data_IF_086670539622
#
_entry.id   IF_086670539622
#
_cell.length_a   1.000
_cell.length_b   1.000
_cell.length_c   1.000
_cell.angle_alpha   90.00
_cell.angle_beta   90.00
_cell.angle_gamma   90.00
#
_symmetry.space_group_name_H-M   'P 1'
#
loop_
_entity.id
_entity.type
_entity.pdbx_description
1 polymer ?
#
# COMPACT_ATOMS: atom_id res chain seq x y z
N UNK A 1 -6.69 13.80 -36.24
CA UNK A 1 -6.01 12.81 -35.23
C UNK A 1 -6.64 13.37 -33.81
N UNK A 2 -8.13 12.47 -33.31
CA UNK A 2 -8.15 13.11 -32.02
C UNK A 2 -7.37 12.69 -31.21
N UNK A 3 -6.89 13.16 -30.01
CA UNK A 3 -5.87 12.28 -28.81
C UNK A 3 -6.69 12.35 -28.41
N UNK A 4 -7.54 10.77 -27.92
CA UNK A 4 -7.45 9.75 -27.02
C UNK A 4 -7.05 9.83 -25.82
N UNK A 5 -7.17 11.26 -24.56
CA UNK A 5 -6.79 10.98 -23.19
C UNK A 5 -7.80 10.08 -22.68
N UNK A 6 -6.50 9.15 -22.18
CA UNK A 6 -6.70 7.98 -21.50
C UNK A 6 -6.88 8.57 -19.76
N UNK A 7 -8.13 8.62 -19.77
CA UNK A 7 -8.34 9.14 -18.22
C UNK A 7 -7.83 7.77 -17.37
N UNK A 8 -6.84 7.45 -16.89
CA UNK A 8 -6.88 6.52 -15.78
C UNK A 8 -7.48 6.78 -14.36
N UNK A 9 -8.36 6.06 -14.02
CA UNK A 9 -9.48 5.85 -12.58
C UNK A 9 -8.19 5.72 -11.47
N UNK A 10 -7.77 6.01 -11.04
CA UNK A 10 -7.21 5.82 -10.03
C UNK A 10 -8.13 5.56 -8.74
N UNK A 11 -7.56 4.82 -7.83
CA UNK A 11 -8.27 4.04 -7.11
C UNK A 11 -8.62 5.32 -5.50
N UNK A 12 -9.26 5.79 -5.00
CA UNK A 12 -9.50 6.65 -4.37
C UNK A 12 -8.57 5.90 -2.91
N UNK A 13 -7.63 7.04 -2.47
CA UNK A 13 -7.02 6.90 -1.27
C UNK A 13 -8.16 6.57 0.23
N UNK A 14 -8.81 5.55 0.67
CA UNK A 14 -9.45 5.07 1.56
C UNK A 14 -8.87 5.42 3.26
N UNK A 15 -7.55 5.23 3.14
CA UNK A 15 -6.89 5.90 4.35
C UNK A 15 -6.95 5.11 5.72
N UNK A 16 -7.37 3.58 5.14
CA UNK A 16 -7.80 2.32 5.68
C UNK A 16 -6.30 1.68 6.36
N UNK A 17 -6.03 1.60 7.73
CA UNK A 17 -5.10 0.58 7.96
C UNK A 17 -5.13 -0.72 7.62
N UNK A 18 -4.24 -1.29 6.45
CA UNK A 18 -4.35 -2.15 5.60
C UNK A 18 -3.68 -3.61 6.52
N UNK A 19 -4.38 -4.58 6.63
CA UNK A 19 -3.59 -5.53 6.86
C UNK A 19 -2.37 -5.94 6.04
N UNK A 20 -0.82 -6.43 6.95
CA UNK A 20 -0.07 -6.76 6.27
C UNK A 20 -0.04 -8.00 5.16
N UNK A 21 -1.25 -9.32 5.59
CA UNK A 21 -1.86 -9.94 5.43
C UNK A 21 -2.54 -9.95 4.06
N UNK A 22 -3.00 -8.78 3.64
CA UNK A 22 -3.95 -8.55 2.93
C UNK A 22 -2.92 -7.85 1.59
N UNK A 23 -1.89 -7.03 1.97
CA UNK A 23 -0.86 -6.85 1.24
C UNK A 23 0.18 -7.66 0.47
N UNK A 24 0.51 -8.75 1.39
CA UNK A 24 1.04 -9.90 1.18
C UNK A 24 -0.02 -10.50 -0.22
N UNK A 25 -1.38 -11.02 -0.04
CA UNK A 25 -2.14 -12.07 -0.36
C UNK A 25 -2.21 -10.56 -2.19
N UNK A 26 -2.31 -9.40 -2.35
CA UNK A 26 -2.31 -8.64 -3.42
C UNK A 26 -1.06 -8.76 -3.95
N UNK A 27 0.01 -8.22 -3.48
CA UNK A 27 1.18 -7.83 -4.13
C UNK A 27 2.06 -9.67 -4.54
N UNK A 28 1.49 -10.78 -3.81
CA UNK A 28 1.95 -12.26 -4.39
C UNK A 28 3.28 -12.11 -3.62
N UNK A 29 3.93 -11.47 -2.52
CA UNK A 29 5.42 -11.57 -1.84
C UNK A 29 4.92 -11.55 -0.42
N UNK A 30 6.04 -12.24 0.19
CA UNK A 30 6.16 -12.75 1.88
C UNK A 30 5.85 -11.48 2.27
N UNK A 31 5.04 -11.25 3.48
CA UNK A 31 4.23 -10.25 4.43
C UNK A 31 5.44 -9.45 4.90
N UNK A 32 6.67 -10.34 5.45
CA UNK A 32 7.61 -9.84 5.80
C UNK A 32 8.71 -8.99 5.27
N UNK A 33 8.95 -9.54 4.06
CA UNK A 33 9.29 -8.59 2.85
C UNK A 33 8.85 -7.08 3.12
N UNK A 34 7.00 -7.01 2.68
CA UNK A 34 6.43 -6.22 2.73
C UNK A 34 6.67 -5.56 4.07
N UNK A 35 6.53 -5.66 5.44
CA UNK A 35 6.74 -4.72 5.93
C UNK A 35 8.13 -4.93 6.15
N UNK A 36 9.12 -5.12 6.43
CA UNK A 36 10.53 -4.21 6.33
C UNK A 36 10.66 -3.63 5.38
N UNK A 37 10.18 -3.87 3.81
CA UNK A 37 10.50 -2.82 2.95
C UNK A 37 9.41 -1.73 3.28
N UNK A 38 8.31 -1.37 3.83
CA UNK A 38 7.42 -0.19 4.11
C UNK A 38 8.57 0.29 5.14
N UNK A 39 8.68 -0.14 6.27
CA UNK A 39 9.78 0.35 7.41
C UNK A 39 10.67 1.33 6.97
N UNK A 40 11.24 0.34 6.30
CA UNK A 40 12.34 0.97 5.25
C UNK A 40 12.46 2.06 4.53
N UNK A 41 11.34 2.48 3.88
CA UNK A 41 11.48 3.53 2.79
C UNK A 41 11.65 2.79 1.36
N UNK A 42 12.26 1.15 1.49
CA UNK A 42 12.51 1.15 0.02
C UNK A 42 11.10 0.60 -0.88
N UNK A 43 10.03 0.30 -0.33
CA UNK A 43 8.70 0.44 -1.10
C UNK A 43 8.35 1.38 -1.02
N UNK A 44 8.36 2.30 -2.44
CA UNK A 44 7.12 3.17 -2.59
C UNK A 44 5.81 3.30 -3.04
N UNK A 45 5.14 1.69 -2.75
CA UNK A 45 3.88 1.96 -3.17
C UNK A 45 3.01 2.35 -1.95
N UNK A 46 3.73 2.15 -0.71
CA UNK A 46 2.72 2.47 0.39
C UNK A 46 3.45 3.31 1.39
N UNK A 47 3.29 2.91 2.86
CA UNK A 47 3.46 3.72 4.02
C UNK A 47 3.33 2.80 5.26
N UNK A 48 4.73 2.72 5.78
CA UNK A 48 4.91 2.12 7.45
C UNK A 48 4.67 3.01 8.67
N UNK A 49 3.76 3.67 9.15
CA UNK A 49 3.69 4.86 10.36
C UNK A 49 3.79 3.74 11.71
N UNK A 50 4.90 4.43 12.58
CA UNK A 50 4.96 3.48 13.74
C UNK A 50 3.91 4.15 14.34
N UNK A 51 3.77 3.85 15.87
CA UNK A 51 2.56 3.95 16.69
C UNK A 51 3.51 4.26 17.68
N UNK A 52 3.02 5.75 18.05
CA UNK A 52 3.98 6.43 19.51
C UNK A 52 3.74 5.50 20.84
N UNK A 53 5.32 5.49 21.24
CA UNK A 53 5.27 4.33 22.42
C UNK A 53 5.19 2.67 22.44
N UNK A 54 5.21 2.44 21.08
CA UNK A 54 4.22 1.09 20.59
C UNK A 54 5.77 0.57 19.44
N UNK A 55 5.93 -0.89 19.77
CA UNK A 55 6.56 -1.60 18.77
C UNK A 55 5.50 -1.95 17.16
N UNK A 56 4.00 -0.93 17.78
CA UNK A 56 3.45 -1.50 16.13
C UNK A 56 3.44 -0.82 15.26
N UNK A 57 3.05 -1.25 14.02
CA UNK A 57 3.13 0.04 12.57
C UNK A 57 1.74 -0.19 12.33
N UNK A 58 1.03 0.80 11.59
CA UNK A 58 -0.10 0.75 10.60
C UNK A 58 0.47 1.15 9.43
N UNK A 59 -0.06 0.10 8.25
CA UNK A 59 0.34 0.19 6.65
C UNK A 59 -0.73 0.90 5.63
N UNK A 60 -0.41 1.76 5.10
CA UNK A 60 -1.50 2.73 4.40
C UNK A 60 -1.10 2.53 2.96
N UNK A 61 -1.80 2.15 2.18
CA UNK A 61 -1.24 1.63 0.85
C UNK A 61 -2.55 2.40 0.06
N UNK A 62 -2.40 3.50 -0.86
CA UNK A 62 -3.12 3.95 -1.76
C UNK A 62 -3.38 3.51 -2.65
N UNK A 63 -3.05 2.72 -3.54
CA UNK A 63 -3.07 1.58 -4.63
C UNK A 63 -4.06 0.55 -4.36
N UNK A 64 -4.26 0.16 -3.03
CA UNK A 64 -4.78 -1.33 -3.00
C UNK A 64 -6.22 -1.64 -2.93
N UNK A 65 -6.96 -0.33 -3.10
CA UNK A 65 -8.66 -0.23 -3.25
C UNK A 65 -8.68 -0.76 -3.98
N UNK A 66 -8.30 -0.79 -5.60
CA UNK A 66 -8.93 -1.64 -6.52
C UNK A 66 -8.49 -2.82 -7.19
N UNK A 67 -7.33 -3.68 -5.77
CA UNK A 67 -7.00 -5.02 -6.53
C UNK A 67 -8.34 -6.16 -5.88
N UNK A 68 -9.65 -6.28 -5.49
CA UNK A 68 -10.56 -7.27 -5.62
C UNK A 68 -10.75 -7.67 -6.73
#
# INVERSE_FOLDING_TARGET
>A
MEEKRICLQTPEFTGRNVPICELAKAIGKDAQYIRIGLQKGILHFGFALKKENSSEYNYYCPYLGNMK
#
